data_IF_901733017190
#
_entry.id   IF_901733017190
#
_cell.length_a   1.000
_cell.length_b   1.000
_cell.length_c   1.000
_cell.angle_alpha   90.00
_cell.angle_beta   90.00
_cell.angle_gamma   90.00
#
_symmetry.space_group_name_H-M   'P 1'
#
loop_
_entity.id
_entity.type
_entity.pdbx_description
1 polymer ?
#
# COMPACT_ATOMS: atom_id res chain seq x y z
N UNK A 1 4.72 1.79 -16.31
CA UNK A 1 4.16 0.65 -15.65
C UNK A 1 6.01 0.09 -14.91
N UNK A 2 5.85 -0.32 -13.79
CA UNK A 2 7.40 -0.48 -13.21
C UNK A 2 7.43 -1.98 -12.33
N UNK A 3 8.38 -3.00 -13.03
CA UNK A 3 8.04 -4.12 -12.14
C UNK A 3 9.30 -3.72 -11.16
N UNK A 4 8.57 -4.49 -9.97
CA UNK A 4 9.68 -4.77 -8.80
C UNK A 4 9.91 -6.37 -8.17
N UNK A 5 11.19 -6.62 -7.85
CA UNK A 5 10.77 -7.86 -7.54
C UNK A 5 11.57 -7.48 -5.56
N UNK A 6 11.13 -8.46 -4.86
CA UNK A 6 11.24 -8.08 -3.31
C UNK A 6 11.80 -9.54 -2.89
N UNK A 7 13.25 -9.97 -2.02
CA UNK A 7 13.21 -11.53 -1.91
C UNK A 7 13.86 -11.48 -0.62
N UNK A 8 14.24 -12.48 -0.30
CA UNK A 8 14.85 -12.82 1.12
C UNK A 8 14.77 -14.57 1.03
N UNK A 9 16.21 -14.66 1.63
CA UNK A 9 16.69 -16.00 1.91
C UNK A 9 17.14 -15.95 3.15
N UNK A 10 16.55 -16.76 4.46
CA UNK A 10 17.12 -16.51 5.57
C UNK A 10 16.64 -18.43 5.91
N UNK A 11 17.73 -18.60 6.84
CA UNK A 11 17.57 -19.93 8.12
C UNK A 11 16.43 -19.83 8.98
N UNK A 12 15.92 -18.34 9.19
CA UNK A 12 14.97 -18.21 10.23
C UNK A 12 14.18 -17.96 9.76
N UNK A 13 12.80 -18.34 9.81
CA UNK A 13 11.45 -17.63 9.07
C UNK A 13 11.19 -16.71 9.12
N UNK A 14 11.40 -16.18 10.99
CA UNK A 14 10.99 -15.16 11.63
C UNK A 14 11.86 -13.89 10.30
N UNK A 15 13.20 -14.08 10.55
CA UNK A 15 14.14 -12.94 9.98
C UNK A 15 13.61 -12.92 8.25
N UNK A 16 13.32 -14.67 7.79
CA UNK A 16 13.08 -13.99 6.25
C UNK A 16 11.92 -13.02 5.98
N UNK A 17 10.61 -13.02 6.81
CA UNK A 17 9.32 -12.66 6.94
C UNK A 17 9.80 -11.30 7.17
N UNK A 18 10.52 -10.75 7.79
CA UNK A 18 10.39 -9.75 8.49
C UNK A 18 10.97 -8.64 7.68
N UNK A 19 12.52 -9.26 6.76
CA UNK A 19 12.74 -8.34 6.07
C UNK A 19 12.42 -8.36 4.63
N UNK A 20 11.31 -9.15 4.53
CA UNK A 20 10.03 -9.20 3.20
C UNK A 20 9.98 -7.87 3.46
N UNK A 21 8.61 -8.04 4.63
CA UNK A 21 8.01 -6.66 5.20
C UNK A 21 8.91 -5.55 4.74
N UNK A 22 9.91 -4.83 5.60
CA UNK A 22 10.66 -4.08 5.73
C UNK A 22 11.20 -3.27 4.12
N UNK A 23 12.10 -4.60 3.16
CA UNK A 23 11.60 -4.39 1.64
C UNK A 23 10.58 -3.56 1.10
N UNK A 24 9.36 -4.44 1.63
CA UNK A 24 8.47 -4.41 1.07
C UNK A 24 7.80 -2.70 1.01
N UNK A 25 8.05 -2.24 2.62
CA UNK A 25 7.63 -1.01 3.56
C UNK A 25 8.46 0.32 2.61
N UNK A 26 9.40 -0.54 2.67
CA UNK A 26 10.45 0.74 2.00
C UNK A 26 10.34 0.94 0.20
N UNK A 27 10.27 -0.06 -0.01
CA UNK A 27 9.84 -0.23 -2.33
C UNK A 27 9.12 0.45 -2.18
N UNK A 28 7.85 -0.32 -1.44
CA UNK A 28 6.14 0.15 -2.30
C UNK A 28 5.87 1.74 -1.23
N UNK A 29 6.21 2.37 -0.26
CA UNK A 29 5.68 3.07 0.01
C UNK A 29 6.09 4.33 -0.28
N UNK A 30 7.45 4.42 -1.12
CA UNK A 30 7.96 5.37 -2.13
C UNK A 30 7.44 5.53 -3.02
N UNK A 31 6.71 4.92 -3.40
CA UNK A 31 6.25 4.57 -4.63
C UNK A 31 4.39 5.32 -4.97
N UNK A 32 4.29 5.99 -5.87
CA UNK A 32 2.98 6.03 -6.42
C UNK A 32 2.65 4.55 -7.36
N UNK A 33 1.21 4.78 -7.68
CA UNK A 33 0.70 3.59 -8.47
C UNK A 33 0.08 2.80 -7.16
N UNK A 34 -0.06 1.80 -7.88
CA UNK A 34 -1.26 0.16 -7.15
C UNK A 34 -0.27 -0.49 -8.51
N UNK A 35 -0.42 -2.34 -7.66
CA UNK A 35 -0.32 -2.88 -7.90
C UNK A 35 -0.90 -3.85 -8.89
N UNK A 36 -0.75 -4.06 -9.95
CA UNK A 36 -1.72 -4.82 -11.01
C UNK A 36 -1.28 -5.92 -11.67
N UNK A 37 -0.13 -7.00 -11.00
CA UNK A 37 -0.23 -8.47 -10.91
C UNK A 37 1.20 -8.43 -10.44
N UNK A 38 0.56 -9.74 -9.61
CA UNK A 38 2.00 -10.21 -8.85
C UNK A 38 2.65 -11.81 -9.25
N UNK A 39 3.48 -11.97 -8.39
CA UNK A 39 3.74 -13.57 -8.53
C UNK A 39 4.68 -13.19 -7.43
N UNK A 40 3.81 -14.39 -5.85
CA UNK A 40 4.81 -14.73 -5.34
C UNK A 40 5.17 -16.15 -5.23
N UNK A 41 6.69 -16.39 -4.79
CA UNK A 41 7.27 -17.94 -4.76
C UNK A 41 7.70 -17.85 -3.28
N UNK A 42 7.59 -18.67 -2.55
CA UNK A 42 7.18 -19.45 -1.52
C UNK A 42 8.20 -20.83 -1.29
N UNK A 43 9.54 -20.99 -1.19
CA UNK A 43 10.02 -22.74 -0.77
C UNK A 43 10.43 -22.62 0.39
N UNK A 44 10.64 -24.23 0.87
CA UNK A 44 11.62 -24.34 2.16
C UNK A 44 12.23 -25.55 1.43
N UNK A 45 13.36 -25.11 1.78
CA UNK A 45 14.48 -26.68 2.22
C UNK A 45 15.66 -26.32 3.11
N UNK A 46 16.47 -26.28 2.99
CA UNK A 46 17.87 -25.65 3.34
C UNK A 46 17.58 -24.20 4.71
N UNK A 47 17.61 -23.86 3.53
CA UNK A 47 16.74 -22.10 3.77
C UNK A 47 15.52 -22.17 3.62
N UNK A 48 14.95 -21.31 3.82
CA UNK A 48 13.26 -20.23 3.39
C UNK A 48 13.79 -19.17 2.35
N UNK A 49 13.00 -19.27 1.59
CA UNK A 49 13.20 -18.52 0.74
C UNK A 49 11.81 -18.15 -0.11
N UNK A 50 12.03 -16.66 0.01
CA UNK A 50 10.30 -15.84 -0.58
C UNK A 50 10.63 -14.84 -1.24
N UNK A 51 10.48 -15.15 -2.43
CA UNK A 51 10.29 -13.97 -3.85
C UNK A 51 8.72 -13.39 -3.96
N UNK A 52 8.76 -12.37 -4.15
CA UNK A 52 7.26 -11.26 -4.37
C UNK A 52 7.87 -10.68 -5.21
N UNK A 53 7.31 -10.77 -6.19
CA UNK A 53 7.40 -10.11 -7.78
C UNK A 53 6.26 -9.28 -8.23
N UNK A 54 5.89 -8.24 -8.80
CA UNK A 54 5.56 -6.96 -8.87
C UNK A 54 5.39 -6.08 -9.85
N UNK A 55 4.14 -6.31 -10.46
CA UNK A 55 4.09 -5.23 -11.56
C UNK A 55 3.27 -3.73 -11.41
N UNK A 56 3.91 -2.58 -10.69
CA UNK A 56 3.24 -1.35 -10.61
C UNK A 56 2.82 -0.48 -11.97
N UNK A 57 1.48 -0.20 -11.57
CA UNK A 57 1.08 0.87 -12.76
C UNK A 57 0.87 2.40 -11.72
N UNK A 58 1.38 3.11 -12.48
CA UNK A 58 1.63 4.12 -11.86
C UNK A 58 -0.07 5.39 -12.11
N UNK A 59 -0.77 5.08 -12.78
CA UNK A 59 -2.34 5.45 -13.12
C UNK A 59 -3.21 5.73 -12.10
N UNK A 60 -3.49 4.92 -11.24
CA UNK A 60 -4.18 4.96 -9.82
C UNK A 60 -3.50 4.92 -8.86
N UNK A 61 -3.21 5.98 -7.57
CA UNK A 61 -2.22 5.61 -6.83
C UNK A 61 -3.29 4.77 -5.73
N UNK A 62 -2.81 3.66 -4.74
CA UNK A 62 -3.62 2.81 -3.99
C UNK A 62 -2.62 2.67 -2.71
N UNK A 63 -2.75 2.72 -1.09
CA UNK A 63 -1.84 2.09 -0.51
C UNK A 63 -1.84 0.31 -1.04
N UNK A 64 -0.52 0.12 -0.99
CA UNK A 64 -0.06 -1.03 -1.33
C UNK A 64 0.66 -1.74 -0.99
N UNK A 65 0.76 -3.13 -0.48
CA UNK A 65 2.00 -3.71 0.54
C UNK A 65 1.64 -5.05 0.01
N UNK A 66 2.97 -5.94 0.75
CA UNK A 66 3.13 -7.30 1.38
C UNK A 66 2.97 -7.66 2.61
N UNK A 67 1.93 -8.12 2.48
CA UNK A 67 2.08 -8.44 4.18
C UNK A 67 2.57 -10.12 4.50
N UNK A 68 3.52 -10.61 5.55
CA UNK A 68 3.70 -11.80 5.25
C UNK A 68 3.39 -12.11 7.25
N UNK A 69 3.13 -13.22 7.48
CA UNK A 69 3.30 -13.46 8.94
C UNK A 69 3.33 -15.15 9.19
N UNK A 70 3.55 -15.52 10.10
CA UNK A 70 3.86 -16.87 10.27
C UNK A 70 3.58 -17.56 11.77
N UNK A 71 2.63 -18.76 11.92
CA UNK A 71 2.48 -19.34 13.14
C UNK A 71 3.15 -21.01 13.41
N UNK A 72 3.35 -21.45 14.48
CA UNK A 72 3.44 -22.71 14.63
C UNK A 72 2.00 -23.16 15.17
N UNK A 73 2.07 -24.32 14.90
CA UNK A 73 0.33 -25.22 15.23
C UNK A 73 0.60 -26.98 15.39
N UNK A 74 -0.60 -27.35 16.03
CA UNK A 74 0.02 -29.02 16.66
C UNK A 74 -0.16 -29.66 15.29
N UNK A 75 -0.59 -29.16 14.55
CA UNK A 75 -0.55 -29.68 13.17
C UNK A 75 -0.61 -28.64 12.03
N UNK A 76 -0.79 -28.75 10.24
CA UNK A 76 -0.69 -27.78 9.81
C UNK A 76 -1.40 -27.54 9.57
N UNK A 77 -3.01 -27.88 9.44
CA UNK A 77 -4.65 -27.09 9.36
C UNK A 77 -4.64 -26.07 10.59
N UNK A 78 -4.21 -26.32 12.06
CA UNK A 78 -3.97 -25.21 13.23
C UNK A 78 -3.04 -24.10 13.03
N UNK A 79 -1.57 -24.67 12.16
CA UNK A 79 -0.74 -23.74 12.10
C UNK A 79 -1.13 -22.88 10.93
N UNK A 80 -2.14 -23.23 9.99
CA UNK A 80 -2.26 -22.38 8.83
C UNK A 80 -3.40 -21.75 9.52
N UNK A 81 -4.48 -21.59 10.29
CA UNK A 81 -5.57 -21.21 10.14
C UNK A 81 -5.07 -20.25 11.37
N UNK A 82 -4.28 -20.24 12.79
CA UNK A 82 -3.47 -19.63 13.29
C UNK A 82 -3.39 -18.12 12.56
N UNK A 83 -1.96 -18.47 11.63
CA UNK A 83 -1.28 -17.92 10.83
C UNK A 83 -2.76 -16.47 9.46
N UNK A 84 -3.27 -17.53 9.15
CA UNK A 84 -4.70 -16.51 8.67
C UNK A 84 -5.22 -15.93 9.79
N UNK A 85 -5.86 -16.05 10.46
CA UNK A 85 -6.45 -14.98 11.88
C UNK A 85 -5.38 -14.06 11.86
N UNK A 86 -3.71 -14.27 11.96
CA UNK A 86 -3.14 -13.18 12.39
C UNK A 86 -3.03 -12.04 11.06
N UNK A 87 -3.17 -12.61 9.91
CA UNK A 87 -2.87 -11.68 8.49
C UNK A 87 -4.19 -10.70 8.28
N UNK A 88 -5.27 -11.52 8.54
CA UNK A 88 -6.72 -11.20 8.59
C UNK A 88 -7.16 -9.94 9.48
N UNK A 89 -6.36 -9.95 11.15
CA UNK A 89 -6.11 -8.76 12.11
C UNK A 89 -5.80 -7.71 10.98
N UNK A 90 -4.53 -7.75 10.81
CA UNK A 90 -3.51 -6.74 10.00
C UNK A 90 -3.86 -6.10 8.49
N UNK A 91 -4.90 -7.42 8.09
CA UNK A 91 -5.23 -6.26 6.66
C UNK A 91 -6.32 -5.38 6.45
N UNK A 92 -5.40 -4.23 5.82
CA UNK A 92 -6.55 -3.03 5.80
C UNK A 92 -7.71 -3.35 5.53
N UNK A 93 -8.76 -2.53 6.17
CA UNK A 93 -10.09 -2.92 5.46
C UNK A 93 -10.30 -2.00 4.63
N UNK A 94 -11.11 -3.11 3.55
CA UNK A 94 -11.28 -2.41 2.46
C UNK A 94 -10.41 -2.84 1.29
N UNK A 95 -8.95 -3.39 1.91
CA UNK A 95 -7.94 -4.25 1.18
C UNK A 95 -8.41 -4.94 -0.20
N UNK A 96 -8.04 -4.84 -1.69
CA UNK A 96 -8.30 -5.91 -2.18
C UNK A 96 -6.98 -6.63 -2.31
N UNK A 97 -7.33 -8.20 -1.48
CA UNK A 97 -6.16 -9.02 -2.32
C UNK A 97 -6.09 -9.24 -3.57
N UNK A 98 -4.52 -9.26 -3.89
CA UNK A 98 -4.32 -9.43 -5.88
C UNK A 98 -3.59 -10.49 -5.73
N UNK A 99 -3.16 -11.37 -4.55
CA UNK A 99 -2.44 -12.57 -4.83
C UNK A 99 -1.94 -13.09 -3.54
N UNK A 100 -2.06 -14.06 -3.58
CA UNK A 100 -1.66 -14.87 -1.60
C UNK A 100 -0.61 -15.98 -2.09
N UNK A 101 0.01 -16.51 -1.02
CA UNK A 101 0.59 -18.04 -0.71
C UNK A 101 0.66 -18.41 0.42
N UNK A 102 0.83 -19.55 0.51
CA UNK A 102 0.53 -20.68 2.21
C UNK A 102 1.53 -21.34 1.96
N UNK A 103 2.61 -21.03 2.51
CA UNK A 103 3.92 -22.41 2.73
C UNK A 103 3.26 -23.30 4.20
N UNK A 104 3.93 -24.26 4.25
CA UNK A 104 3.65 -25.06 5.35
C UNK A 104 5.26 -26.38 5.80
N UNK A 105 5.98 -25.76 6.54
CA UNK A 105 7.07 -26.43 6.71
C UNK A 105 7.31 -27.00 8.34
N UNK A 106 7.50 -28.82 8.19
CA UNK A 106 7.66 -29.34 9.69
C UNK A 106 9.32 -29.05 9.62
N UNK A 107 9.75 -28.66 10.79
CA UNK A 107 11.02 -28.85 10.79
C UNK A 107 11.83 -30.75 11.41
N UNK A 108 12.61 -30.69 10.74
CA UNK A 108 12.98 -32.51 10.89
C UNK A 108 13.17 -32.90 12.12
N UNK A 109 14.17 -31.95 12.58
CA UNK A 109 14.44 -32.02 14.63
C UNK A 109 13.16 -32.15 15.16
N UNK A 110 12.83 -31.16 15.69
CA UNK A 110 12.03 -30.55 16.63
C UNK A 110 10.33 -30.95 16.38
N UNK A 111 9.93 -32.05 15.18
CA UNK A 111 9.04 -31.76 14.33
C UNK A 111 7.86 -30.89 14.62
N UNK A 112 8.36 -29.78 14.24
CA UNK A 112 6.99 -28.32 14.93
C UNK A 112 6.78 -27.86 13.71
N UNK A 113 5.07 -27.92 13.20
CA UNK A 113 4.79 -27.18 12.25
C UNK A 113 5.09 -26.17 11.98
N UNK A 114 5.01 -25.49 11.22
CA UNK A 114 5.00 -24.12 10.74
C UNK A 114 4.25 -23.33 9.18
N UNK A 115 3.44 -22.61 9.73
CA UNK A 115 2.74 -22.64 8.00
C UNK A 115 3.14 -20.82 8.15
N UNK A 116 3.27 -20.18 7.11
CA UNK A 116 3.94 -19.02 6.64
C UNK A 116 2.78 -18.55 5.51
N UNK A 117 1.89 -17.68 5.55
CA UNK A 117 1.32 -17.04 4.51
C UNK A 117 1.59 -15.47 4.02
N UNK A 118 1.55 -15.08 3.03
CA UNK A 118 1.92 -13.87 1.92
C UNK A 118 0.73 -13.49 1.26
N UNK A 119 0.60 -12.11 1.78
CA UNK A 119 -0.46 -11.45 0.71
C UNK A 119 -0.01 -10.45 0.33
N UNK A 120 -0.72 -10.39 -0.83
CA UNK A 120 -0.47 -9.20 -1.87
C UNK A 120 -2.03 -7.93 -1.93
N UNK A 121 -1.41 -7.16 -1.43
CA UNK A 121 -2.82 -6.32 -1.52
C UNK A 121 -2.80 -4.93 -1.96
N UNK A 122 -3.93 -4.59 -2.54
CA UNK A 122 -4.08 -2.95 -2.86
C UNK A 122 -5.00 -2.69 -2.17
N UNK A 123 -5.35 -1.25 -1.51
CA UNK A 123 -6.68 -1.20 -0.64
C UNK A 123 -6.39 0.71 -1.14
N UNK A 124 -7.84 0.85 -0.89
CA UNK A 124 -7.95 2.54 -0.72
C UNK A 124 -6.75 3.60 0.05
N UNK A 125 -6.68 4.30 -0.83
CA UNK A 125 -6.22 5.48 0.64
C UNK A 125 -7.36 5.51 1.26
N UNK A 126 -6.50 5.54 2.40
CA UNK A 126 -8.00 5.92 3.07
C UNK A 126 -8.34 7.87 2.81
N UNK A 127 -9.24 7.67 2.50
CA UNK A 127 -9.84 9.20 2.42
C UNK A 127 -10.29 9.63 3.52
N UNK A 128 -9.27 10.46 3.92
CA UNK A 128 -10.28 11.41 5.11
C UNK A 128 -11.12 12.18 4.68
N UNK A 129 -11.99 12.47 5.35
CA UNK A 129 -13.24 13.44 4.53
C UNK A 129 -12.51 14.55 4.14
N UNK A 130 -12.72 15.21 3.29
CA UNK A 130 -12.93 16.74 2.65
C UNK A 130 -12.68 17.89 3.88
N UNK A 131 -13.51 17.89 4.71
CA UNK A 131 -13.47 18.87 5.75
C UNK A 131 -12.86 18.33 6.99
N UNK A 132 -11.69 17.15 6.81
CA UNK A 132 -10.34 17.00 7.99
C UNK A 132 -8.96 17.66 6.73
N UNK A 133 -9.09 18.24 6.08
CA UNK A 133 -7.77 18.40 5.00
C UNK A 133 -7.61 19.67 5.24
N UNK A 134 -6.20 19.40 6.28
CA UNK A 134 -5.31 20.63 6.27
C UNK A 134 -5.17 22.07 4.70
N UNK A 135 -4.72 22.93 5.30
CA UNK A 135 -4.86 23.97 3.75
C UNK A 135 -4.06 23.51 3.36
N UNK A 136 -2.57 22.83 3.37
CA UNK A 136 -1.68 22.05 2.31
C UNK A 136 -2.23 20.95 1.65
N UNK A 137 -3.24 20.35 2.36
CA UNK A 137 -3.34 19.26 1.27
C UNK A 137 -4.55 19.92 0.42
N UNK A 138 -5.78 20.55 0.68
CA UNK A 138 -6.34 20.98 -0.14
C UNK A 138 -5.43 21.72 -1.05
N UNK A 139 -4.71 22.89 -0.66
CA UNK A 139 -3.99 23.19 -2.05
C UNK A 139 -3.63 22.57 -2.88
N UNK A 140 -2.71 21.23 -2.50
CA UNK A 140 -2.40 20.30 -3.46
C UNK A 140 -3.25 20.01 -3.97
N UNK A 141 -4.08 19.26 -3.74
CA UNK A 141 -4.93 18.41 -4.42
C UNK A 141 -5.68 19.60 -5.14
N UNK A 142 -6.33 20.69 -4.84
CA UNK A 142 -6.76 22.06 -5.70
C UNK A 142 -5.55 22.00 -6.80
N UNK A 143 -4.48 22.49 -7.10
CA UNK A 143 -3.53 22.28 -8.03
C UNK A 143 -3.30 21.43 -8.97
N UNK A 144 -3.29 19.99 -8.25
CA UNK A 144 -3.48 18.95 -9.35
C UNK A 144 -4.75 18.62 -10.09
N UNK A 145 -6.18 19.30 -9.58
CA UNK A 145 -7.16 19.60 -10.46
C UNK A 145 -6.54 21.09 -11.48
N UNK A 146 -6.21 21.85 -11.22
CA UNK A 146 -5.97 22.57 -11.99
C UNK A 146 -4.83 22.76 -12.99
N UNK A 147 -3.80 21.64 -12.44
CA UNK A 147 -2.76 21.20 -13.59
C UNK A 147 -3.40 20.64 -15.05
N UNK A 148 -4.53 19.94 -14.61
CA UNK A 148 -5.18 19.25 -15.62
C UNK A 148 -5.71 20.17 -16.83
N UNK A 149 -6.27 21.27 -15.46
CA UNK A 149 -6.87 22.15 -16.83
C UNK A 149 -5.92 23.35 -17.49
N UNK A 150 -4.86 23.34 -17.38
CA UNK A 150 -3.97 24.24 -17.69
C UNK A 150 -3.72 25.72 -16.85
N UNK A 151 -3.88 25.11 -15.42
CA UNK A 151 -4.31 25.83 -14.27
C UNK A 151 -5.53 26.94 -14.23
N UNK A 152 -7.01 27.15 -15.45
CA UNK A 152 -7.70 27.64 -15.62
C UNK A 152 -8.69 27.46 -14.40
N UNK A 153 -8.49 28.60 -13.80
CA UNK A 153 -9.31 28.14 -12.44
C UNK A 153 -11.13 28.23 -12.41
N UNK A 154 -11.34 28.90 -13.98
CA UNK A 154 -13.42 29.49 -14.46
C UNK A 154 -13.75 28.11 -14.72
N UNK A 155 -12.69 26.66 -14.83
CA UNK A 155 -13.91 25.30 -14.70
C UNK A 155 -14.14 24.42 -13.45
N UNK A 156 -13.67 25.56 -12.61
CA UNK A 156 -14.03 24.53 -11.10
C UNK A 156 -15.35 25.68 -10.16
N UNK A 157 -15.86 25.12 -9.84
CA UNK A 157 -17.14 25.02 -9.04
C UNK A 157 -16.96 25.44 -7.83
N UNK A 158 -16.86 26.85 -7.33
CA UNK A 158 -15.94 27.08 -6.18
C UNK A 158 -16.95 27.30 -4.92
N UNK A 159 -18.19 26.86 -4.90
CA UNK A 159 -19.00 27.20 -4.47
C UNK A 159 -19.30 25.36 -4.26
N UNK A 160 -19.23 24.58 -4.88
CA UNK A 160 -19.27 23.16 -4.46
C UNK A 160 -18.22 22.33 -4.28
N UNK A 161 -17.00 23.20 -4.23
CA UNK A 161 -15.73 22.75 -3.65
C UNK A 161 -15.35 23.61 -2.17
N UNK A 162 -16.17 24.42 -1.93
CA UNK A 162 -16.21 25.16 -0.41
C UNK A 162 -16.57 24.34 1.01
N UNK A 163 -17.93 24.23 0.00
CA UNK A 163 -19.19 22.76 0.62
C UNK A 163 -18.25 21.79 0.85
N UNK A 164 -17.92 21.10 -0.14
CA UNK A 164 -17.25 19.63 0.08
C UNK A 164 -16.02 19.97 1.44
N UNK A 165 -14.69 20.89 1.12
CA UNK A 165 -13.84 21.17 2.18
C UNK A 165 -14.59 22.01 3.54
N UNK A 166 -15.62 22.00 3.58
CA UNK A 166 -16.46 22.89 5.14
C UNK A 166 -16.00 23.93 5.54
N UNK A 167 -15.59 24.75 3.89
CA UNK A 167 -14.60 26.06 4.35
C UNK A 167 -15.74 27.31 3.72
N UNK A 168 -15.35 28.14 3.86
CA UNK A 168 -15.61 29.39 2.72
C UNK A 168 -15.18 29.74 1.97
N UNK A 169 -16.40 30.06 0.61
CA UNK A 169 -15.43 30.46 -0.84
C UNK A 169 -14.56 31.29 -0.78
N UNK A 170 -14.09 32.17 0.02
CA UNK A 170 -13.10 32.79 0.00
C UNK A 170 -11.82 32.27 0.58
N UNK A 171 -11.94 31.14 1.02
CA UNK A 171 -11.05 30.33 1.40
C UNK A 171 -9.87 29.67 0.33
N UNK A 172 -11.07 29.37 -0.68
CA UNK A 172 -11.00 28.33 -1.46
C UNK A 172 -10.38 29.82 -3.19
N UNK A 173 -10.84 30.23 -3.09
CA UNK A 173 -10.10 31.83 -3.51
C UNK A 173 -8.96 32.24 -3.31
N UNK A 174 -8.74 32.14 -2.01
CA UNK A 174 -7.18 32.49 -1.26
C UNK A 174 -6.10 31.31 -1.92
N UNK A 175 -6.54 29.88 -1.59
CA UNK A 175 -6.03 28.96 -1.77
C UNK A 175 -5.52 28.66 -3.51
N UNK A 176 -6.53 29.38 -4.47
CA UNK A 176 -6.29 28.87 -5.96
C UNK A 176 -4.86 30.15 -6.35
N UNK A 177 -5.49 31.60 -5.84
CA UNK A 177 -4.21 32.48 -5.77
C UNK A 177 -3.58 32.18 -5.27
N UNK A 178 -2.60 31.50 -4.16
CA UNK A 178 -1.83 31.06 -3.77
C UNK A 178 -0.81 29.82 -4.81
N UNK A 179 -1.50 29.03 -5.33
CA UNK A 179 -1.29 28.23 -6.34
C UNK A 179 -0.37 28.67 -7.64
N UNK A 180 -1.52 29.38 -8.02
CA UNK A 180 -1.30 30.31 -9.59
C UNK A 180 0.13 31.38 -8.94
N UNK A 181 0.15 32.23 -7.69
CA UNK A 181 1.41 32.92 -7.74
C UNK A 181 2.64 31.75 -7.35
N UNK A 182 2.78 30.73 -6.51
CA UNK A 182 3.98 29.68 -6.30
C UNK A 182 4.05 29.11 -7.81
N UNK A 183 3.30 28.58 -8.80
CA UNK A 183 3.54 28.10 -10.64
C UNK A 183 4.80 29.52 -11.36
N UNK A 184 3.80 30.85 -11.20
CA UNK A 184 4.49 32.01 -11.57
C UNK A 184 5.87 32.67 -11.46
N UNK A 185 6.08 31.91 -10.31
CA UNK A 185 7.72 31.85 -9.53
C UNK A 185 7.97 30.48 -9.82
N UNK A 186 8.22 29.94 -10.23
CA UNK A 186 8.52 28.19 -10.81
C UNK A 186 8.60 28.59 -12.58
N UNK A 187 8.34 29.50 -12.80
CA UNK A 187 8.90 30.29 -14.41
C UNK A 187 9.51 30.52 -14.63
#
# INVERSE_FOLDING_TARGET
>A
MELISIQCESSSIEDCINNVISKSREQLGRRTGSIVSSKINLTFGAFMNLTVTLLLDSQRNMRKGVIADYSHGRNKEDSINKTMEKINRVLPKNAKVLDFEVGTYTTPVTRRTYAVVVVVYNAPLEKKPFNEYTIRERRELLAGVLKTFDYNPRVLNISEIARMFGVSRDSIYYDIEQILKEKKSER
#
